data_IF_630244722305
#
_entry.id   IF_630244722305
#
_cell.length_a   1.000
_cell.length_b   1.000
_cell.length_c   1.000
_cell.angle_alpha   90.00
_cell.angle_beta   90.00
_cell.angle_gamma   90.00
#
_symmetry.space_group_name_H-M   'P 1'
#
loop_
_entity.id
_entity.type
_entity.pdbx_description
1 polymer ?
#
# COMPACT_ATOMS: atom_id res chain seq x y z
N UNK A 1 -22.57 -10.81 -11.06
CA UNK A 1 -23.11 -9.79 -11.85
C UNK A 1 -22.31 -8.21 -10.79
N UNK A 2 -22.10 -7.70 -11.39
CA UNK A 2 -20.94 -6.61 -10.36
C UNK A 2 -22.29 -5.87 -10.36
N UNK A 3 -22.44 -5.24 -9.23
CA UNK A 3 -23.54 -4.59 -8.48
C UNK A 3 -23.54 -3.13 -8.69
N UNK A 4 -22.80 -2.74 -9.72
CA UNK A 4 -22.12 -1.46 -10.37
C UNK A 4 -21.16 -0.48 -8.82
N UNK A 5 -20.98 -0.89 -7.61
CA UNK A 5 -20.53 -0.47 -6.50
C UNK A 5 -19.26 -0.90 -6.82
N UNK A 6 -18.29 0.26 -7.17
CA UNK A 6 -16.69 -0.46 -6.64
C UNK A 6 -16.39 -0.18 -4.90
N UNK A 7 -16.66 -1.70 -4.38
CA UNK A 7 -16.13 -1.77 -2.86
C UNK A 7 -14.54 -2.38 -3.42
N UNK A 8 -13.75 -2.12 -2.17
CA UNK A 8 -12.78 -2.57 -1.68
C UNK A 8 -13.05 -3.70 -0.35
N UNK A 9 -12.83 -5.02 -0.30
CA UNK A 9 -12.57 -5.71 0.92
C UNK A 9 -13.85 -5.17 1.31
N UNK A 10 -15.19 -5.77 0.42
CA UNK A 10 -16.98 -5.53 1.05
C UNK A 10 -17.19 -4.14 1.73
N UNK A 11 -16.38 -2.94 1.31
CA UNK A 11 -16.75 -1.59 2.26
C UNK A 11 -16.65 -0.46 0.37
N UNK A 12 -17.43 0.36 0.23
CA UNK A 12 -17.31 1.43 -0.72
C UNK A 12 -16.58 2.67 -0.45
N UNK A 13 -15.79 2.81 -1.12
CA UNK A 13 -14.54 4.08 -0.80
C UNK A 13 -15.09 5.20 -0.05
N UNK A 14 -16.10 5.90 0.47
CA UNK A 14 -16.89 6.81 1.07
C UNK A 14 -16.89 6.43 2.25
N UNK A 15 -17.04 5.03 2.48
CA UNK A 15 -17.48 4.23 4.11
C UNK A 15 -15.88 4.01 4.50
N UNK A 16 -15.01 4.50 3.90
CA UNK A 16 -13.40 4.41 5.12
C UNK A 16 -13.52 5.36 5.67
N UNK A 17 -12.91 5.40 6.97
CA UNK A 17 -12.55 6.30 7.50
C UNK A 17 -11.00 6.70 7.25
N UNK A 18 -10.60 7.66 7.50
CA UNK A 18 -9.00 8.21 7.15
C UNK A 18 -8.25 7.70 7.98
N UNK A 19 -8.78 6.85 8.98
CA UNK A 19 -7.53 5.90 9.77
C UNK A 19 -7.35 4.78 9.17
N UNK A 20 -8.57 3.56 8.32
CA UNK A 20 -8.48 2.69 7.94
C UNK A 20 -8.18 2.81 6.11
N UNK A 21 -8.11 4.02 5.41
CA UNK A 21 -7.82 4.68 4.19
C UNK A 21 -5.87 4.44 4.96
N UNK A 22 -5.74 4.93 5.29
CA UNK A 22 -4.26 5.26 5.99
C UNK A 22 -3.50 3.86 6.28
N UNK A 23 -4.41 3.06 6.77
CA UNK A 23 -3.55 1.76 7.49
C UNK A 23 -3.43 0.67 5.90
N UNK A 24 -4.80 0.88 5.04
CA UNK A 24 -4.58 0.36 3.40
C UNK A 24 -3.35 1.16 2.86
N UNK A 25 -3.04 1.96 2.57
CA UNK A 25 -2.38 2.80 2.27
C UNK A 25 -0.51 2.24 2.51
N UNK A 26 -0.28 2.06 3.82
CA UNK A 26 0.80 1.73 4.35
C UNK A 26 0.69 0.34 3.94
N UNK A 27 0.03 -0.83 3.95
CA UNK A 27 -0.51 -2.14 3.98
C UNK A 27 0.54 -2.11 2.30
N UNK A 28 -0.27 -1.60 1.17
CA UNK A 28 -0.41 -1.54 0.02
C UNK A 28 1.08 -1.14 -0.17
N UNK A 29 1.90 -0.46 0.38
CA UNK A 29 3.18 0.34 0.13
C UNK A 29 3.98 -0.33 0.84
N UNK A 30 4.18 -1.00 1.74
CA UNK A 30 5.03 -2.24 2.67
C UNK A 30 4.93 -3.90 1.68
N UNK A 31 3.61 -4.15 1.32
CA UNK A 31 3.64 -5.21 0.12
C UNK A 31 3.99 -4.90 -1.35
N UNK A 32 4.13 -3.43 -1.71
CA UNK A 32 4.69 -3.29 -3.22
C UNK A 32 6.06 -3.45 -2.91
N UNK A 33 6.74 -2.87 -1.94
CA UNK A 33 8.17 -2.75 -1.70
C UNK A 33 8.67 -3.82 -1.26
N UNK A 34 8.14 -5.33 -1.01
CA UNK A 34 8.82 -6.07 -0.62
C UNK A 34 8.27 -6.95 -1.74
N UNK A 35 7.43 -6.87 -2.76
CA UNK A 35 7.17 -7.41 -3.55
C UNK A 35 8.43 -8.14 -4.90
N UNK A 36 8.44 -9.51 -4.95
CA UNK A 36 9.33 -9.93 -6.53
C UNK A 36 9.37 -9.43 -7.25
N UNK A 37 8.60 -9.19 -7.96
CA UNK A 37 8.28 -8.30 -9.06
C UNK A 37 9.03 -6.87 -9.06
N UNK A 38 8.66 -6.08 -7.91
CA UNK A 38 9.29 -5.21 -7.74
C UNK A 38 10.86 -4.69 -8.74
N UNK A 39 10.82 -3.95 -9.13
CA UNK A 39 12.22 -3.60 -10.50
C UNK A 39 13.01 -2.52 -9.31
N UNK A 40 12.16 -1.67 -8.61
CA UNK A 40 12.74 -0.41 -8.07
C UNK A 40 12.88 -0.94 -6.70
N UNK A 41 12.51 -2.24 -6.07
CA UNK A 41 12.61 -2.74 -4.69
C UNK A 41 14.15 -2.57 -4.11
N UNK A 42 15.15 -2.95 -4.84
CA UNK A 42 16.50 -2.52 -4.20
C UNK A 42 17.04 -0.95 -3.79
N UNK A 43 16.39 -0.23 -5.26
CA UNK A 43 16.55 1.45 -5.15
C UNK A 43 16.16 1.93 -4.36
N UNK A 44 14.26 1.25 -3.74
CA UNK A 44 14.09 1.77 -2.33
C UNK A 44 14.42 1.63 -1.04
N UNK A 45 14.87 0.54 -1.06
CA UNK A 45 15.40 -0.64 0.11
C UNK A 45 17.02 0.40 0.70
N UNK A 46 17.89 0.53 -0.44
CA UNK A 46 18.91 1.44 -0.25
C UNK A 46 18.58 3.07 0.06
N UNK A 47 17.65 3.55 -0.78
CA UNK A 47 17.36 4.93 -0.17
C UNK A 47 16.93 5.04 1.34
N UNK A 48 15.91 4.24 2.14
CA UNK A 48 15.94 3.93 3.32
C UNK A 48 16.89 3.34 4.54
N UNK A 49 18.02 2.09 3.65
CA UNK A 49 18.56 2.02 4.70
C UNK A 49 19.99 2.83 4.83
N UNK A 50 19.79 4.22 4.08
CA UNK A 50 20.99 5.07 4.15
C UNK A 50 20.37 5.85 4.83
N UNK A 51 19.27 6.51 5.31
CA UNK A 51 18.37 7.17 6.01
C UNK A 51 18.23 6.51 7.39
N UNK A 52 18.33 5.34 7.77
CA UNK A 52 18.10 4.71 9.11
C UNK A 52 19.85 4.53 9.64
N UNK A 53 20.59 4.52 9.09
CA UNK A 53 22.07 4.72 9.44
C UNK A 53 22.45 5.57 9.96
N UNK A 54 22.18 5.96 11.19
CA UNK A 54 22.30 7.19 12.06
C UNK A 54 23.35 6.57 13.45
#
# INVERSE_FOLDING_TARGET
MWDGVSKFDGKSLPDYTTEELQLIRQKFVCDWVLHEDNVHRDEVIQHYDLLMKK
#
